data_IF_591487910740
#
_entry.id   IF_591487910740
#
_cell.length_a   1.000
_cell.length_b   1.000
_cell.length_c   1.000
_cell.angle_alpha   90.00
_cell.angle_beta   90.00
_cell.angle_gamma   90.00
#
_symmetry.space_group_name_H-M   'P 1'
#
loop_
_entity.id
_entity.type
_entity.pdbx_description
1 polymer ?
#
# COMPACT_ATOMS: atom_id res chain seq x y z
N UNK A 1 -14.94 22.36 25.20
CA UNK A 1 -15.94 20.75 24.36
C UNK A 1 -14.38 21.02 23.28
N UNK A 2 -13.86 19.78 22.84
CA UNK A 2 -13.29 19.75 21.93
C UNK A 2 -14.12 19.63 20.65
N UNK A 3 -13.64 20.12 19.24
CA UNK A 3 -14.75 20.03 18.03
C UNK A 3 -14.52 18.55 17.74
N UNK A 4 -15.49 17.27 17.19
CA UNK A 4 -15.93 16.35 16.95
C UNK A 4 -16.00 16.32 15.20
N UNK A 5 -15.73 15.34 14.61
CA UNK A 5 -15.21 15.46 13.79
C UNK A 5 -16.25 15.59 12.35
N UNK A 6 -17.52 15.85 13.49
CA UNK A 6 -18.63 16.80 12.58
C UNK A 6 -18.67 17.72 12.26
N UNK A 7 -18.38 18.40 13.27
CA UNK A 7 -17.64 19.66 13.12
C UNK A 7 -16.89 20.60 12.77
N UNK A 8 -15.89 19.29 12.35
CA UNK A 8 -15.12 19.46 11.13
C UNK A 8 -14.88 18.99 10.08
N UNK A 9 -15.75 18.65 9.61
CA UNK A 9 -16.56 18.04 8.44
C UNK A 9 -17.63 18.99 7.89
N UNK A 10 -18.67 20.16 8.88
CA UNK A 10 -18.86 20.72 8.79
C UNK A 10 -18.00 22.03 7.88
N UNK A 11 -17.14 22.15 8.72
CA UNK A 11 -16.48 23.42 8.44
C UNK A 11 -15.96 23.07 7.54
N UNK A 12 -15.09 22.09 6.83
CA UNK A 12 -14.67 21.62 5.56
C UNK A 12 -15.21 21.84 4.62
N UNK A 13 -16.91 21.56 4.78
CA UNK A 13 -18.22 21.53 3.36
C UNK A 13 -18.25 23.36 3.21
N UNK A 14 -17.98 24.03 4.36
CA UNK A 14 -17.97 26.03 4.17
C UNK A 14 -16.66 26.12 3.37
N UNK A 15 -15.60 25.48 3.66
CA UNK A 15 -13.76 26.09 3.50
C UNK A 15 -13.83 25.88 1.65
N UNK A 16 -14.84 24.42 1.13
CA UNK A 16 -14.86 23.87 -0.07
C UNK A 16 -15.22 24.90 -0.80
N UNK A 17 -16.83 25.25 0.08
CA UNK A 17 -17.89 26.07 -0.70
C UNK A 17 -16.88 27.86 -1.36
N UNK A 18 -16.19 27.93 -0.37
CA UNK A 18 -15.89 29.37 -0.60
C UNK A 18 -14.39 29.32 -1.26
N UNK A 19 -13.77 27.96 -1.84
CA UNK A 19 -13.06 27.88 -2.55
C UNK A 19 -11.45 28.27 -1.54
N UNK A 20 -11.85 28.27 -0.36
CA UNK A 20 -9.92 28.03 0.60
C UNK A 20 -10.50 29.53 0.70
N UNK A 21 -10.96 30.92 0.55
CA UNK A 21 -11.09 32.26 0.85
C UNK A 21 -11.69 32.36 2.00
N UNK A 22 -12.08 31.82 2.86
CA UNK A 22 -12.67 31.66 4.00
C UNK A 22 -11.86 32.19 5.46
N UNK A 23 -11.66 32.74 6.49
CA UNK A 23 -11.00 32.88 7.59
C UNK A 23 -11.66 31.71 8.74
N UNK A 24 -10.92 31.50 9.61
CA UNK A 24 -11.56 30.28 10.60
C UNK A 24 -12.62 31.04 11.52
N UNK A 25 -12.73 32.64 11.94
CA UNK A 25 -13.64 33.47 12.68
C UNK A 25 -14.93 33.06 11.18
N UNK A 26 -15.01 33.38 10.05
CA UNK A 26 -16.04 33.03 9.56
C UNK A 26 -16.47 31.50 9.51
N UNK A 27 -15.48 30.53 9.24
CA UNK A 27 -15.96 29.44 9.02
C UNK A 27 -16.88 28.65 10.79
N UNK A 28 -16.52 29.47 11.70
CA UNK A 28 -16.66 28.98 13.17
C UNK A 28 -18.02 29.76 13.28
N UNK A 29 -18.03 31.13 12.32
CA UNK A 29 -19.51 31.34 12.45
C UNK A 29 -20.66 30.69 11.69
N UNK A 30 -20.60 30.13 10.28
CA UNK A 30 -21.37 29.31 9.48
C UNK A 30 -21.92 28.22 10.01
N UNK A 31 -20.29 27.49 10.98
CA UNK A 31 -20.98 26.25 11.25
C UNK A 31 -21.73 26.29 12.67
N UNK A 32 -21.53 27.39 13.53
CA UNK A 32 -22.31 27.73 14.65
C UNK A 32 -23.67 27.70 14.23
N UNK A 33 -24.11 28.62 13.30
CA UNK A 33 -25.69 28.86 12.74
C UNK A 33 -25.91 27.70 12.27
N UNK A 34 -25.37 26.65 12.10
CA UNK A 34 -25.95 25.27 11.49
C UNK A 34 -26.16 24.32 13.17
N UNK A 35 -25.66 24.89 14.38
CA UNK A 35 -25.63 24.23 15.47
C UNK A 35 -24.63 22.92 15.81
N UNK A 36 -23.26 23.47 15.25
CA UNK A 36 -21.89 22.60 15.24
C UNK A 36 -20.81 23.54 15.94
N UNK A 37 -19.93 22.98 16.77
CA UNK A 37 -19.76 23.37 17.74
C UNK A 37 -17.91 24.09 17.02
N UNK A 38 -17.57 25.21 17.41
CA UNK A 38 -16.46 25.56 16.90
C UNK A 38 -15.22 24.82 16.95
N UNK A 39 -14.40 24.62 15.48
CA UNK A 39 -13.24 24.31 14.95
C UNK A 39 -12.10 25.22 15.52
N UNK A 40 -11.10 24.35 16.18
CA UNK A 40 -9.54 24.77 16.27
C UNK A 40 -8.51 25.11 14.95
N UNK A 41 -8.01 25.95 15.29
CA UNK A 41 -6.83 26.70 14.38
C UNK A 41 -5.84 25.49 13.46
N UNK A 42 -6.06 24.25 14.73
CA UNK A 42 -5.35 23.07 13.57
C UNK A 42 -6.02 22.47 12.90
N UNK A 43 -7.64 22.55 12.86
CA UNK A 43 -8.09 21.59 12.51
C UNK A 43 -8.25 22.76 10.81
N UNK A 44 -8.34 23.95 10.60
CA UNK A 44 -8.55 25.13 9.83
C UNK A 44 -7.12 24.95 8.68
N UNK A 45 -6.24 24.61 9.17
CA UNK A 45 -4.40 24.11 8.83
C UNK A 45 -4.62 23.00 7.95
N UNK A 46 -5.49 22.22 8.57
CA UNK A 46 -5.51 20.68 7.96
C UNK A 46 -6.51 21.23 6.42
N UNK A 47 -7.46 22.17 6.98
CA UNK A 47 -8.31 22.38 5.71
C UNK A 47 -7.60 22.67 4.68
N UNK A 48 -6.74 23.38 4.45
CA UNK A 48 -5.83 24.16 4.13
C UNK A 48 -4.60 23.34 3.08
N UNK A 49 -4.61 22.29 3.75
CA UNK A 49 -3.58 20.63 3.63
C UNK A 49 -4.72 19.91 2.82
N UNK A 50 -5.72 19.74 2.96
CA UNK A 50 -6.78 18.83 2.27
C UNK A 50 -7.15 19.69 1.12
N UNK A 51 -7.23 20.91 1.11
CA UNK A 51 -6.95 21.68 -0.23
C UNK A 51 -6.24 21.24 -1.32
N UNK A 52 -5.32 21.73 -1.07
CA UNK A 52 -3.84 21.89 -1.78
C UNK A 52 -3.54 20.16 -2.36
N UNK A 53 -4.02 19.39 -1.42
CA UNK A 53 -4.13 17.78 -2.25
C UNK A 53 -5.25 17.45 -2.78
N UNK A 54 -5.65 18.59 -3.44
CA UNK A 54 -7.15 18.66 -4.26
C UNK A 54 -8.26 17.47 -3.13
N UNK A 55 -8.46 17.35 -2.27
CA UNK A 55 -9.53 16.46 -1.84
C UNK A 55 -10.74 16.94 -2.10
N UNK A 56 -12.03 16.43 -2.51
CA UNK A 56 -13.20 16.32 -2.25
C UNK A 56 -13.66 16.77 -1.31
N UNK A 57 -13.64 15.64 0.15
CA UNK A 57 -14.22 15.21 0.58
C UNK A 57 -13.92 15.27 2.42
N UNK A 58 -14.38 15.61 3.34
CA UNK A 58 -13.27 15.85 4.65
C UNK A 58 -12.61 14.49 5.06
N UNK A 59 -11.36 14.90 5.30
CA UNK A 59 -10.55 13.66 5.91
C UNK A 59 -10.43 13.86 6.81
N UNK A 60 -10.31 13.52 7.63
CA UNK A 60 -9.72 13.44 9.35
C UNK A 60 -8.17 13.63 9.14
N UNK A 61 -7.70 14.15 9.82
CA UNK A 61 -6.10 14.67 10.46
C UNK A 61 -5.92 12.71 10.20
N UNK A 62 -5.91 12.25 11.50
CA UNK A 62 -5.77 10.73 11.09
C UNK A 62 -5.57 9.94 9.63
N UNK A 63 -6.98 10.07 9.19
CA UNK A 63 -6.58 9.64 8.18
C UNK A 63 -5.89 10.42 6.85
N UNK A 64 -5.92 11.60 6.63
CA UNK A 64 -4.44 11.89 6.14
C UNK A 64 -3.56 11.68 6.55
N UNK A 65 -3.04 11.17 8.34
CA UNK A 65 -1.75 11.17 8.34
C UNK A 65 -1.70 9.33 8.31
N UNK A 66 -2.80 8.46 8.05
CA UNK A 66 -2.59 7.39 7.55
C UNK A 66 -2.77 7.62 5.95
N UNK A 67 -2.83 8.30 5.25
CA UNK A 67 -2.33 8.07 3.86
C UNK A 67 -0.96 8.29 3.26
N UNK A 68 0.00 9.41 4.68
CA UNK A 68 0.30 10.30 3.88
C UNK A 68 1.73 9.95 5.44
N UNK A 69 1.71 8.82 6.27
CA UNK A 69 2.73 8.75 6.96
C UNK A 69 4.08 8.25 6.07
N UNK A 70 5.33 8.59 6.41
CA UNK A 70 6.10 8.05 5.65
C UNK A 70 7.33 8.31 6.44
N UNK A 71 8.06 6.92 6.84
CA UNK A 71 9.44 7.16 7.54
C UNK A 71 9.53 5.19 7.49
N UNK A 72 8.70 4.38 7.66
CA UNK A 72 9.37 3.25 7.74
C UNK A 72 7.61 1.90 7.02
N UNK A 73 8.30 1.03 7.21
CA UNK A 73 7.38 0.08 5.84
C UNK A 73 6.39 -0.82 6.44
N UNK A 74 7.04 -1.33 7.82
CA UNK A 74 6.15 -2.43 8.69
C UNK A 74 5.93 -2.01 9.63
N UNK A 75 4.87 -0.78 9.92
CA UNK A 75 4.02 -0.23 11.22
C UNK A 75 2.84 -0.25 10.74
N UNK A 76 1.77 -0.86 11.21
CA UNK A 76 0.31 -0.90 11.03
C UNK A 76 -0.01 0.30 10.83
N UNK A 77 0.70 1.81 11.01
CA UNK A 77 0.65 2.62 10.48
C UNK A 77 0.72 3.03 9.13
N UNK A 78 1.53 2.60 7.90
CA UNK A 78 2.10 2.55 6.82
C UNK A 78 0.34 2.42 6.02
N UNK A 79 -0.66 2.45 6.18
CA UNK A 79 -2.18 2.45 4.98
C UNK A 79 -1.92 3.23 3.72
N UNK A 80 -0.49 3.91 3.79
CA UNK A 80 -0.27 5.32 3.06
C UNK A 80 -0.27 4.81 1.44
N UNK A 81 -0.43 3.72 0.87
CA UNK A 81 0.03 2.91 -0.11
C UNK A 81 -0.88 2.20 -0.80
N UNK A 82 -2.09 2.27 -0.01
CA UNK A 82 -2.59 1.44 -0.57
C UNK A 82 -4.01 2.67 -0.71
N UNK A 83 -4.20 3.15 -2.41
CA UNK A 83 -4.97 3.36 -2.89
C UNK A 83 -6.24 2.62 -2.52
N UNK A 84 -7.21 4.13 -1.79
CA UNK A 84 -9.10 3.29 -1.57
C UNK A 84 -9.24 3.76 -2.64
N UNK A 85 -10.31 2.50 -3.04
CA UNK A 85 -11.16 2.52 -3.96
C UNK A 85 -13.03 2.60 -3.39
N UNK A 86 -13.77 3.43 -4.48
CA UNK A 86 -15.07 3.78 -4.36
C UNK A 86 -15.53 2.15 -4.59
N UNK A 87 -16.17 1.87 -3.22
CA UNK A 87 -16.92 0.62 -3.36
C UNK A 87 -18.33 1.03 -3.30
N UNK A 88 -19.80 0.52 -3.66
CA UNK A 88 -21.04 0.17 -3.18
C UNK A 88 -21.35 -1.20 -3.32
N UNK A 89 -20.86 -1.90 -2.49
CA UNK A 89 -21.05 -3.06 -1.48
C UNK A 89 -21.90 -3.35 -0.42
N UNK A 90 -23.03 -4.52 -0.44
CA UNK A 90 -23.52 -4.44 1.04
C UNK A 90 -22.67 -5.45 1.85
N UNK A 91 -22.76 -4.98 3.13
CA UNK A 91 -21.79 -5.73 4.07
C UNK A 91 -22.26 -5.92 5.43
N UNK A 92 -21.98 -6.82 6.10
CA UNK A 92 -22.19 -7.22 7.66
C UNK A 92 -21.22 -7.21 8.32
N UNK A 93 -21.17 -5.84 9.39
CA UNK A 93 -20.29 -5.57 10.90
C UNK A 93 -20.84 -6.42 11.75
N UNK A 94 -20.10 -7.67 12.44
CA UNK A 94 -20.11 -8.35 13.69
C UNK A 94 -19.30 -7.61 14.92
N UNK A 95 -19.64 -7.36 15.45
CA UNK A 95 -19.19 -6.28 16.84
C UNK A 95 -19.32 -7.59 18.14
N UNK A 96 -18.05 -7.90 18.67
CA UNK A 96 -18.48 -8.45 20.12
C UNK A 96 -19.61 -7.21 21.26
N UNK A 97 -20.57 -7.88 22.38
CA UNK A 97 -20.51 -6.99 22.81
C UNK A 97 -20.47 -7.54 24.47
N UNK A 98 -20.76 -7.25 25.66
CA UNK A 98 -20.75 -7.91 26.81
C UNK A 98 -21.30 -9.21 27.04
N UNK A 99 -22.26 -9.72 26.21
CA UNK A 99 -23.21 -10.36 26.22
C UNK A 99 -23.61 -11.21 24.98
N UNK A 100 -23.11 -10.94 24.23
CA UNK A 100 -23.95 -11.08 22.64
C UNK A 100 -22.73 -10.54 21.22
N UNK A 101 -23.44 -11.21 19.95
CA UNK A 101 -22.80 -10.43 18.90
C UNK A 101 -23.63 -9.33 18.51
N UNK A 102 -22.90 -8.38 18.35
CA UNK A 102 -24.26 -7.30 17.26
C UNK A 102 -23.85 -7.82 16.04
N UNK A 103 -25.10 -6.99 15.42
CA UNK A 103 -24.62 -8.01 13.92
C UNK A 103 -25.36 -6.38 13.62
N UNK A 104 -24.79 -5.60 12.76
CA UNK A 104 -24.98 -4.49 11.69
C UNK A 104 -24.92 -4.85 10.29
N UNK A 105 -26.20 -4.33 9.59
CA UNK A 105 -26.07 -4.38 8.06
C UNK A 105 -25.66 -2.79 7.77
N UNK A 106 -25.16 -3.08 6.27
CA UNK A 106 -24.81 -2.01 5.62
C UNK A 106 -24.51 -1.93 4.41
N UNK A 107 -23.65 -0.71 3.97
CA UNK A 107 -22.33 -0.52 2.81
C UNK A 107 -21.21 -0.37 3.07
N UNK A 108 -20.18 -1.00 2.36
CA UNK A 108 -19.36 -0.33 2.58
C UNK A 108 -19.20 0.65 1.02
N UNK A 109 -18.66 1.66 1.34
CA UNK A 109 -18.48 3.17 1.26
C UNK A 109 -16.90 2.96 -0.43
N UNK A 110 -16.25 2.99 0.51
CA UNK A 110 -14.82 2.95 0.59
C UNK A 110 -13.45 2.13 0.72
N UNK A 111 -13.24 1.79 0.21
CA UNK A 111 -12.01 0.42 0.84
C UNK A 111 -10.61 0.67 0.06
N UNK A 112 -9.42 -0.42 1.00
CA UNK A 112 -8.04 -0.04 0.97
C UNK A 112 -8.05 -1.57 1.11
N UNK A 113 -6.46 -2.14 1.15
CA UNK A 113 -6.06 -2.52 1.51
C UNK A 113 -5.58 -2.99 3.17
N UNK A 114 -5.84 -1.81 3.87
CA UNK A 114 -5.27 -0.83 5.10
C UNK A 114 -7.00 -0.78 5.61
N UNK A 115 -8.18 -0.26 5.20
CA UNK A 115 -9.43 -0.23 5.58
C UNK A 115 -10.58 -0.07 5.03
N UNK A 116 -11.62 0.50 5.19
CA UNK A 116 -12.74 0.23 4.49
C UNK A 116 -13.95 1.23 5.29
N UNK A 117 -14.75 1.94 4.68
CA UNK A 117 -15.71 2.88 5.03
C UNK A 117 -16.91 2.00 5.35
N UNK A 118 -17.48 1.90 6.07
CA UNK A 118 -18.49 1.06 6.40
C UNK A 118 -20.13 2.09 6.62
N UNK A 119 -21.00 2.05 6.26
CA UNK A 119 -22.22 3.32 6.39
C UNK A 119 -23.53 2.29 6.78
N UNK A 120 -24.23 2.24 7.77
CA UNK A 120 -25.18 1.65 7.88
C UNK A 120 -26.18 2.74 8.47
N UNK A 121 -27.83 2.66 8.36
CA UNK A 121 -28.57 3.05 8.55
C UNK A 121 -28.25 3.85 10.15
N UNK A 122 -29.23 4.96 10.88
CA UNK A 122 -28.68 5.50 12.52
C UNK A 122 -29.72 4.51 13.04
N UNK A 123 -29.36 3.54 13.75
CA UNK A 123 -30.08 3.01 14.45
C UNK A 123 -29.27 2.97 16.18
N UNK A 124 -30.21 2.53 17.18
CA UNK A 124 -29.71 2.28 18.29
C UNK A 124 -28.03 1.54 18.41
N UNK A 125 -28.22 0.82 17.79
CA UNK A 125 -27.29 -0.10 17.92
C UNK A 125 -25.83 0.38 17.13
N UNK A 126 -25.81 0.76 16.03
CA UNK A 126 -24.59 1.81 15.01
C UNK A 126 -24.54 2.84 16.10
N UNK A 127 -25.40 3.51 16.84
CA UNK A 127 -24.67 4.43 17.56
C UNK A 127 -24.11 3.83 18.78
N UNK A 128 -24.37 2.89 19.27
CA UNK A 128 -24.13 2.17 20.45
C UNK A 128 -22.65 1.71 20.08
N UNK A 129 -22.23 0.66 18.64
CA UNK A 129 -21.43 0.55 17.97
C UNK A 129 -19.83 1.79 17.79
N UNK A 130 -20.38 2.66 17.54
CA UNK A 130 -19.61 3.98 16.78
C UNK A 130 -19.18 4.17 17.81
N UNK A 131 -19.86 4.69 19.32
CA UNK A 131 -18.90 5.32 20.50
C UNK A 131 -18.45 4.12 21.14
N UNK A 132 -18.33 2.85 20.86
CA UNK A 132 -18.08 2.26 21.54
C UNK A 132 -16.40 2.25 21.64
N UNK A 133 -15.46 2.59 22.89
CA UNK A 133 -14.12 2.13 22.99
C UNK A 133 -13.58 0.94 23.49
N UNK A 134 -14.73 0.40 24.48
CA UNK A 134 -14.61 -1.00 24.88
C UNK A 134 -14.76 -2.15 24.49
N UNK A 135 -15.20 -2.06 22.85
CA UNK A 135 -15.69 -3.42 22.25
C UNK A 135 -15.52 -2.26 20.63
N UNK A 136 -14.10 -2.45 20.39
CA UNK A 136 -14.17 -1.99 18.93
C UNK A 136 -13.76 -2.67 18.23
N UNK A 137 -13.53 -3.82 18.25
CA UNK A 137 -12.96 -5.04 17.57
C UNK A 137 -13.75 -5.83 17.08
N UNK A 138 -13.94 -6.04 15.62
CA UNK A 138 -15.06 -7.33 15.13
C UNK A 138 -14.34 -7.97 14.03
N UNK A 139 -15.21 -8.20 13.04
CA UNK A 139 -15.36 -8.79 11.37
C UNK A 139 -16.33 -7.94 11.00
N UNK A 140 -16.05 -7.50 9.74
CA UNK A 140 -16.44 -7.16 8.32
C UNK A 140 -16.46 -8.06 7.31
N UNK A 141 -17.60 -8.42 6.82
CA UNK A 141 -18.16 -9.57 5.63
C UNK A 141 -18.58 -9.10 4.55
N UNK A 142 -18.21 -9.01 3.42
CA UNK A 142 -18.29 -8.27 2.58
C UNK A 142 -19.21 -9.27 1.54
N UNK A 143 -20.37 -8.79 1.44
CA UNK A 143 -21.63 -9.93 1.05
C UNK A 143 -21.90 -10.76 0.36
N UNK A 144 -21.09 -9.52 -1.00
CA UNK A 144 -20.94 -10.08 -2.23
C UNK A 144 -20.42 -10.92 -2.58
N UNK A 145 -18.86 -11.05 -1.99
CA UNK A 145 -17.61 -11.72 -2.04
C UNK A 145 -17.45 -12.87 -0.89
N UNK A 146 -18.39 -12.87 -0.15
CA UNK A 146 -17.90 -13.65 1.05
C UNK A 146 -16.45 -13.56 1.58
N UNK A 147 -15.79 -12.11 1.53
CA UNK A 147 -14.60 -11.87 2.37
C UNK A 147 -15.13 -11.40 3.45
N UNK A 148 -14.33 -12.37 4.33
CA UNK A 148 -14.07 -11.54 5.77
C UNK A 148 -13.10 -11.19 6.59
N UNK A 149 -12.68 -9.74 7.02
CA UNK A 149 -11.87 -9.12 7.42
C UNK A 149 -12.08 -9.21 8.89
N UNK A 150 -11.05 -9.02 9.53
CA UNK A 150 -11.03 -8.76 11.26
C UNK A 150 -10.66 -7.22 11.24
N UNK A 151 -11.15 -6.46 11.84
CA UNK A 151 -11.67 -5.12 11.61
C UNK A 151 -10.95 -4.41 13.26
N UNK A 152 -10.66 -3.70 13.35
CA UNK A 152 -10.50 -2.12 14.40
C UNK A 152 -11.72 -1.05 13.80
N UNK A 153 -12.57 -0.66 14.41
CA UNK A 153 -12.98 0.75 14.85
C UNK A 153 -12.44 1.70 14.73
N UNK A 154 -11.98 2.27 14.61
CA UNK A 154 -11.11 3.69 14.42
C UNK A 154 -11.99 4.93 14.88
N UNK A 155 -12.97 5.40 14.22
CA UNK A 155 -13.61 6.62 14.13
C UNK A 155 -15.11 6.19 13.60
N UNK A 156 -16.04 7.18 14.12
CA UNK A 156 -17.94 6.59 13.86
C UNK A 156 -18.35 8.22 13.91
N UNK A 157 -19.03 8.63 12.85
CA UNK A 157 -19.38 9.69 12.62
C UNK A 157 -21.14 9.62 12.27
N UNK A 158 -22.25 10.59 12.63
CA UNK A 158 -23.66 10.27 12.48
C UNK A 158 -23.67 11.35 11.81
N UNK A 159 -24.19 11.56 10.35
CA UNK A 159 -24.41 12.18 9.17
C UNK A 159 -26.07 11.84 8.76
N UNK A 160 -26.47 12.91 8.07
CA UNK A 160 -28.20 12.62 7.17
C UNK A 160 -28.63 11.06 7.55
N UNK A 161 -28.57 10.78 8.96
CA UNK A 161 -29.87 9.80 9.22
C UNK A 161 -28.95 8.25 9.15
N UNK A 162 -27.67 8.31 8.96
CA UNK A 162 -26.93 7.42 8.54
C UNK A 162 -25.54 7.64 9.68
N UNK A 163 -24.83 6.37 10.12
CA UNK A 163 -23.63 6.08 10.90
C UNK A 163 -22.47 5.29 10.01
N UNK A 164 -21.75 6.63 9.64
CA UNK A 164 -20.40 6.00 8.96
C UNK A 164 -19.07 5.90 9.70
N UNK A 165 -18.74 4.52 9.75
CA UNK A 165 -17.55 3.84 10.34
C UNK A 165 -16.41 3.66 9.86
N UNK A 166 -15.49 4.42 10.16
CA UNK A 166 -14.07 3.83 9.80
C UNK A 166 -13.25 2.84 10.27
N UNK A 167 -13.34 2.01 9.36
CA UNK A 167 -12.88 0.20 9.68
C UNK A 167 -11.34 -0.08 9.48
N UNK A 168 -10.45 -0.09 10.46
CA UNK A 168 -9.15 -0.60 10.11
C UNK A 168 -8.76 -1.86 10.37
N UNK A 169 -8.40 -2.59 9.13
CA UNK A 169 -8.26 -3.47 9.15
C UNK A 169 -6.98 -4.31 9.87
N UNK A 170 -7.17 -5.77 10.92
CA UNK A 170 -5.83 -5.84 11.41
C UNK A 170 -4.87 -6.99 10.94
N UNK A 171 -5.26 -6.86 9.62
CA UNK A 171 -4.71 -7.50 8.63
C UNK A 171 -4.45 -6.86 6.72
N UNK A 172 -3.57 -7.06 6.43
CA UNK A 172 -4.19 -6.19 4.87
C UNK A 172 -4.94 -7.42 4.00
N UNK A 173 -6.14 -6.54 3.52
CA UNK A 173 -7.12 -7.16 2.21
C UNK A 173 -6.60 -7.10 0.87
N UNK A 174 -6.43 -8.39 0.27
CA UNK A 174 -6.26 -8.43 -1.05
C UNK A 174 -7.65 -7.77 -1.92
N UNK A 175 -7.15 -6.19 -2.54
CA UNK A 175 -8.21 -6.00 -2.94
C UNK A 175 -9.07 -6.36 -3.70
N UNK A 176 -8.18 -7.27 -4.91
CA UNK A 176 -8.74 -7.64 -6.13
C UNK A 176 -9.81 -8.69 -5.53
N UNK A 177 -9.94 -9.24 -4.44
CA UNK A 177 -10.98 -10.02 -3.75
C UNK A 177 -12.11 -9.37 -3.69
N UNK A 178 -12.72 -8.45 -3.38
CA UNK A 178 -13.49 -7.67 -3.24
C UNK A 178 -13.87 -6.62 -4.68
N UNK A 179 -13.20 -6.79 -5.50
CA UNK A 179 -13.52 -6.35 -6.68
C UNK A 179 -13.00 -7.41 -7.88
N UNK A 180 -14.10 -8.53 -7.87
CA UNK A 180 -13.53 -9.51 -9.17
C UNK A 180 -13.91 -9.18 -10.36
N UNK A 181 -14.66 -8.61 -10.76
CA UNK A 181 -14.75 -7.76 -12.07
C UNK A 181 -14.32 -7.05 -12.39
N UNK A 182 -13.41 -6.02 -11.46
CA UNK A 182 -12.32 -5.30 -12.09
C UNK A 182 -10.53 -5.37 -11.78
N UNK A 183 -10.81 -7.00 -11.15
CA UNK A 183 -9.02 -7.58 -11.34
C UNK A 183 -8.39 -7.89 -12.73
N UNK A 184 -7.36 -7.43 -13.15
CA UNK A 184 -7.44 -8.07 -14.89
C UNK A 184 -6.49 -9.23 -14.80
N UNK A 185 -5.83 -9.77 -15.91
CA UNK A 185 -5.57 -11.07 -15.53
C UNK A 185 -4.52 -11.37 -15.32
N UNK A 186 -4.03 -12.52 -14.39
CA UNK A 186 -3.06 -12.69 -13.38
C UNK A 186 -2.26 -13.70 -14.02
N UNK A 187 -1.07 -13.51 -14.15
CA UNK A 187 0.23 -14.88 -14.59
C UNK A 187 1.28 -15.25 -13.38
N UNK A 188 1.76 -16.44 -13.33
CA UNK A 188 2.55 -17.08 -12.14
C UNK A 188 3.98 -16.88 -13.37
N UNK A 189 4.61 -16.19 -12.44
CA UNK A 189 6.47 -16.29 -12.58
C UNK A 189 7.14 -16.74 -11.44
N UNK A 190 8.31 -17.43 -11.94
CA UNK A 190 9.14 -18.09 -10.77
C UNK A 190 10.48 -17.59 -10.63
N UNK A 191 10.55 -16.95 -9.56
CA UNK A 191 11.70 -16.58 -8.71
C UNK A 191 12.76 -17.54 -8.62
N UNK A 192 13.99 -17.92 -8.66
CA UNK A 192 14.86 -18.71 -8.08
C UNK A 192 15.83 -17.69 -8.26
N UNK A 193 16.06 -18.44 -6.75
CA UNK A 193 17.24 -17.49 -6.13
C UNK A 193 18.65 -19.20 -5.20
N UNK A 194 19.69 -18.80 -5.66
CA UNK A 194 20.38 -20.13 -5.64
C UNK A 194 21.23 -19.17 -4.26
N UNK A 195 20.92 -20.30 -3.39
CA UNK A 195 21.44 -19.59 -1.87
C UNK A 195 22.73 -20.72 -1.19
N UNK A 196 23.32 -21.51 -1.96
CA UNK A 196 24.21 -22.40 -1.52
C UNK A 196 23.98 -23.62 -1.06
N UNK A 197 24.80 -24.37 -0.75
CA UNK A 197 24.45 -26.14 -1.29
C UNK A 197 23.61 -26.40 0.57
N UNK A 198 23.35 -25.60 1.56
CA UNK A 198 22.96 -25.64 2.81
C UNK A 198 22.16 -24.30 3.69
N UNK A 199 21.62 -23.78 2.82
CA UNK A 199 21.01 -22.51 3.26
C UNK A 199 20.36 -22.20 4.43
N UNK A 200 21.03 -21.16 5.24
CA UNK A 200 20.24 -20.82 6.69
C UNK A 200 18.60 -20.64 6.36
N UNK A 201 17.80 -20.74 7.29
CA UNK A 201 16.44 -20.50 7.45
C UNK A 201 16.61 -19.36 7.72
N UNK A 202 17.30 -18.52 7.66
CA UNK A 202 17.15 -16.89 7.89
C UNK A 202 17.24 -16.44 6.41
N UNK A 203 18.47 -16.94 6.02
CA UNK A 203 18.63 -16.79 4.28
C UNK A 203 17.05 -16.85 3.79
N UNK A 204 16.11 -18.17 3.60
CA UNK A 204 15.34 -18.38 3.03
C UNK A 204 14.02 -17.50 3.76
N UNK A 205 14.18 -17.18 5.05
CA UNK A 205 13.02 -16.21 5.65
C UNK A 205 13.25 -14.87 4.43
N UNK A 206 14.36 -13.97 4.68
CA UNK A 206 14.86 -13.40 4.07
C UNK A 206 14.38 -12.98 2.81
N UNK A 207 15.11 -14.18 1.83
CA UNK A 207 14.58 -14.10 0.27
C UNK A 207 13.29 -14.24 -0.22
N UNK A 208 12.28 -14.75 0.96
CA UNK A 208 10.75 -15.13 0.81
C UNK A 208 10.51 -13.67 0.73
N UNK A 209 10.51 -12.93 2.38
CA UNK A 209 10.34 -11.86 2.54
C UNK A 209 10.39 -10.67 1.36
N UNK A 210 11.42 -10.66 1.21
CA UNK A 210 11.81 -9.50 0.30
C UNK A 210 11.63 -9.50 -1.06
N UNK A 211 11.69 -10.78 -1.55
CA UNK A 211 10.41 -11.49 -3.00
C UNK A 211 8.99 -10.48 -2.82
N UNK A 212 8.70 -10.62 -1.53
CA UNK A 212 7.21 -10.04 -1.17
C UNK A 212 7.22 -8.34 -1.21
N UNK A 213 8.03 -7.72 -0.70
CA UNK A 213 8.62 -6.58 -0.78
C UNK A 213 8.96 -6.05 -2.11
N UNK A 214 9.56 -6.47 -2.99
CA UNK A 214 9.82 -6.21 -4.45
C UNK A 214 8.68 -5.97 -5.34
N UNK A 215 8.18 -6.96 -5.45
CA UNK A 215 6.89 -6.96 -5.46
C UNK A 215 5.20 -5.95 -5.42
N UNK A 216 5.60 -6.17 -4.36
CA UNK A 216 4.34 -5.21 -3.22
C UNK A 216 4.68 -3.48 -3.81
N UNK A 217 6.53 -3.15 -3.75
CA UNK A 217 6.55 -1.90 -3.93
C UNK A 217 6.35 -1.34 -5.34
N UNK A 218 7.04 -2.67 -6.38
CA UNK A 218 6.45 -1.87 -7.95
C UNK A 218 5.00 -2.47 -8.14
N UNK A 219 4.37 -2.89 -7.47
CA UNK A 219 2.79 -2.89 -7.18
C UNK A 219 1.90 -1.92 -7.23
N UNK A 220 2.50 -0.95 -6.22
CA UNK A 220 2.25 0.18 -5.85
C UNK A 220 3.12 1.18 -6.59
N UNK A 221 3.86 0.91 -7.37
CA UNK A 221 4.51 2.32 -7.95
C UNK A 221 3.25 1.93 -9.34
N UNK A 222 3.43 0.82 -10.13
CA UNK A 222 2.43 0.63 -11.16
C UNK A 222 0.94 1.43 -10.97
N UNK A 223 0.27 1.06 -9.99
CA UNK A 223 -0.79 1.52 -9.41
C UNK A 223 -0.92 2.84 -9.57
N UNK A 224 0.13 3.40 -8.98
CA UNK A 224 0.33 5.14 -9.07
C UNK A 224 0.78 5.47 -10.34
N UNK A 225 1.52 4.78 -11.35
CA UNK A 225 1.51 5.47 -12.53
C UNK A 225 0.36 4.95 -13.59
N UNK A 226 -0.43 4.06 -13.61
CA UNK A 226 -1.92 3.62 -13.99
C UNK A 226 -2.67 4.61 -13.71
N UNK A 227 -2.59 4.49 -12.53
CA UNK A 227 -3.97 6.08 -12.14
C UNK A 227 -3.89 7.26 -12.76
N UNK A 228 -2.58 7.72 -13.34
CA UNK A 228 -2.37 8.82 -13.48
C UNK A 228 -2.98 8.46 -15.29
N UNK A 229 -2.58 7.66 -15.80
CA UNK A 229 -2.34 7.65 -17.13
C UNK A 229 -4.29 7.05 -17.41
N UNK A 230 -4.77 6.26 -16.81
CA UNK A 230 -6.79 6.15 -17.39
C UNK A 230 -7.63 6.51 -16.22
N UNK A 231 -8.36 7.91 -16.78
CA UNK A 231 -9.19 8.22 -16.15
C UNK A 231 -10.97 7.46 -16.35
N UNK A 232 -10.84 6.94 -15.16
CA UNK A 232 -12.35 6.15 -15.05
C UNK A 232 -12.44 4.44 -15.19
N UNK A 233 -11.55 3.56 -15.61
CA UNK A 233 -11.90 2.58 -15.49
C UNK A 233 -10.30 1.34 -15.07
N UNK A 234 -9.82 2.29 -14.08
CA UNK A 234 -9.08 1.72 -13.32
C UNK A 234 -8.64 0.23 -12.76
N UNK A 235 -8.11 -0.76 -13.62
CA UNK A 235 -8.10 -2.11 -13.20
C UNK A 235 -7.50 -2.19 -11.70
N UNK A 236 -7.77 -3.49 -10.93
CA UNK A 236 -7.30 -3.61 -9.81
C UNK A 236 -6.11 -4.45 -9.59
N UNK A 237 -4.85 -4.60 -9.77
CA UNK A 237 -3.58 -5.09 -9.88
C UNK A 237 -3.77 -5.86 -8.71
N UNK A 238 -3.93 -7.54 -9.27
CA UNK A 238 -3.77 -8.83 -7.88
C UNK A 238 -2.76 -8.63 -7.15
N UNK A 239 -2.90 -8.86 -5.95
CA UNK A 239 -1.94 -9.15 -4.88
C UNK A 239 -1.15 -10.29 -4.86
N UNK A 240 0.33 -10.41 -4.41
CA UNK A 240 1.01 -11.14 -4.57
C UNK A 240 0.57 -12.44 -4.24
N UNK A 241 0.51 -13.75 -4.35
CA UNK A 241 -0.01 -15.44 -4.02
C UNK A 241 1.33 -15.65 -4.19
N UNK A 242 1.79 -16.50 -3.30
CA UNK A 242 2.23 -18.24 -3.44
C UNK A 242 1.31 -19.11 -4.04
N UNK A 243 2.19 -19.71 -5.58
CA UNK A 243 1.83 -20.66 -6.02
C UNK A 243 2.36 -21.94 -5.26
N UNK A 244 3.69 -21.43 -5.50
CA UNK A 244 4.02 -22.87 -4.60
C UNK A 244 5.92 -22.19 -4.21
N UNK A 245 6.06 -22.73 -2.98
CA UNK A 245 7.33 -22.69 -2.46
C UNK A 245 8.09 -23.75 -2.78
N UNK A 246 9.99 -23.83 -2.63
CA UNK A 246 10.64 -24.58 -2.39
C UNK A 246 12.05 -23.64 -2.02
N UNK A 247 11.80 -24.33 -0.06
CA UNK A 247 13.08 -23.47 0.59
C UNK A 247 14.55 -24.95 0.44
N UNK A 248 14.78 -25.42 -0.46
CA UNK A 248 16.12 -25.85 -1.17
C UNK A 248 17.15 -24.89 -1.57
N UNK A 249 17.86 -25.90 -2.26
CA UNK A 249 18.92 -24.49 -2.82
C UNK A 249 18.82 -25.28 -4.57
N UNK A 250 18.50 -24.61 -5.07
CA UNK A 250 17.72 -23.30 -5.31
C UNK A 250 16.59 -23.25 -4.46
N UNK A 251 16.33 -21.92 -3.68
CA UNK A 251 15.18 -21.32 -3.41
C UNK A 251 14.30 -21.17 -4.77
N UNK A 252 12.83 -21.52 -4.81
CA UNK A 252 11.84 -21.83 -6.05
C UNK A 252 11.15 -20.61 -5.23
N UNK A 253 10.37 -19.47 -5.53
CA UNK A 253 9.44 -19.28 -5.44
C UNK A 253 8.23 -18.56 -6.60
N UNK A 254 7.11 -20.05 -6.62
CA UNK A 254 5.80 -19.49 -7.80
C UNK A 254 5.15 -17.81 -7.02
N UNK A 255 5.15 -17.21 -7.88
CA UNK A 255 4.34 -16.14 -7.65
C UNK A 255 3.31 -15.58 -8.92
N UNK A 256 2.26 -15.65 -7.84
CA UNK A 256 0.73 -14.83 -9.17
C UNK A 256 0.29 -13.98 -8.97
N UNK A 257 0.37 -13.21 -9.63
CA UNK A 257 0.51 -12.05 -9.28
C UNK A 257 -0.44 -11.08 -10.88
N UNK A 258 0.21 -9.63 -10.91
CA UNK A 258 -0.72 -8.89 -11.97
C UNK A 258 0.43 -8.92 -12.95
N UNK A 259 0.16 -9.14 -14.27
CA UNK A 259 1.71 -9.53 -15.90
C UNK A 259 2.11 -7.64 -15.73
N UNK A 260 1.30 -6.78 -15.39
CA UNK A 260 2.03 -5.00 -15.71
C UNK A 260 2.80 -5.07 -14.24
N UNK A 261 3.14 -5.94 -13.34
CA UNK A 261 4.34 -5.68 -12.54
C UNK A 261 5.58 -6.27 -13.05
N UNK A 262 5.67 -7.08 -13.79
CA UNK A 262 6.75 -8.39 -14.02
C UNK A 262 7.99 -7.58 -14.97
N UNK A 263 7.33 -6.59 -15.77
CA UNK A 263 8.47 -6.12 -16.21
C UNK A 263 9.36 -4.94 -15.52
N UNK A 264 8.85 -4.63 -14.60
CA UNK A 264 9.22 -3.86 -13.84
C UNK A 264 10.11 -4.41 -12.69
N UNK A 265 9.56 -5.46 -12.18
CA UNK A 265 10.41 -6.79 -11.07
C UNK A 265 11.60 -7.03 -12.08
N UNK A 266 11.34 -7.83 -13.16
CA UNK A 266 12.73 -8.12 -14.35
C UNK A 266 13.49 -6.94 -14.25
N UNK A 267 13.17 -5.77 -14.61
CA UNK A 267 14.40 -4.92 -14.80
C UNK A 267 15.12 -4.26 -13.00
N UNK A 268 14.23 -4.56 -12.42
CA UNK A 268 14.87 -4.36 -10.75
C UNK A 268 16.16 -5.97 -10.53
N UNK A 269 15.74 -6.78 -10.88
CA UNK A 269 16.60 -7.79 -11.04
C UNK A 269 17.88 -7.60 -11.85
N UNK A 270 17.16 -7.33 -13.10
CA UNK A 270 18.56 -7.09 -13.84
C UNK A 270 19.56 -6.05 -13.56
N UNK A 271 19.06 -4.91 -12.99
CA UNK A 271 19.89 -3.43 -13.14
C UNK A 271 20.13 -3.86 -11.40
N UNK A 272 20.10 -3.92 -10.53
CA UNK A 272 20.22 -4.02 -8.82
C UNK A 272 21.47 -5.57 -8.65
N UNK A 273 20.55 -6.77 -9.01
CA UNK A 273 21.48 -7.84 -8.91
C UNK A 273 23.13 -7.61 -9.52
N UNK A 274 23.15 -7.18 -10.48
CA UNK A 274 24.26 -7.42 -10.82
C UNK A 274 25.49 -6.49 -10.24
N UNK A 275 25.02 -5.38 -9.85
CA UNK A 275 26.27 -4.53 -9.23
C UNK A 275 26.34 -4.80 -7.65
N UNK A 276 25.12 -5.51 -6.67
CA UNK A 276 25.39 -5.83 -5.85
C UNK A 276 26.19 -7.20 -5.31
N UNK A 277 26.27 -8.10 -6.53
CA UNK A 277 26.58 -9.72 -6.56
C UNK A 277 28.13 -9.38 -6.42
N UNK A 278 28.46 -8.39 -7.50
CA UNK A 278 30.06 -7.79 -7.75
C UNK A 278 30.74 -6.86 -6.46
N UNK A 279 30.22 -6.13 -5.63
CA UNK A 279 30.29 -6.01 -4.38
C UNK A 279 30.83 -6.70 -3.57
N UNK A 280 29.72 -7.66 -3.32
CA UNK A 280 29.51 -8.62 -2.11
C UNK A 280 30.78 -9.76 -2.45
N UNK A 281 31.50 -9.79 -3.37
CA UNK A 281 32.64 -10.72 -3.93
C UNK A 281 33.82 -10.04 -3.76
N UNK A 282 33.59 -8.37 -4.16
CA UNK A 282 35.08 -7.86 -4.05
C UNK A 282 35.01 -7.36 -1.94
N UNK A 283 34.02 -7.36 -1.82
CA UNK A 283 34.28 -6.99 -0.05
C UNK A 283 34.39 -8.27 1.23
N UNK A 284 33.73 -9.74 0.03
CA UNK A 284 34.62 -11.36 0.83
C UNK A 284 36.05 -11.32 -0.11
N UNK A 285 35.87 -10.66 -1.04
CA UNK A 285 37.59 -10.82 -1.17
C UNK A 285 38.75 -10.27 -0.34
N UNK A 286 38.05 -8.81 -0.08
CA UNK A 286 38.80 -8.35 0.56
C UNK A 286 38.94 -8.31 2.09
N UNK A 287 37.75 -8.98 2.72
CA UNK A 287 37.87 -9.46 4.26
C UNK A 287 38.65 -10.96 4.16
N UNK A 288 39.38 -11.51 3.17
CA UNK A 288 40.22 -12.83 2.98
C UNK A 288 41.35 -12.19 2.94
N UNK A 289 41.96 -11.28 2.52
CA UNK A 289 42.79 -10.63 2.03
C UNK A 289 43.65 -9.79 3.50
N UNK A 290 42.47 -9.05 3.96
CA UNK A 290 42.60 -8.49 5.55
C UNK A 290 42.44 -9.18 6.22
N UNK A 291 41.96 -10.72 6.45
CA UNK A 291 42.11 -11.42 8.06
C UNK A 291 43.41 -11.30 8.61
N UNK A 292 44.28 -11.27 7.37
CA UNK A 292 45.97 -11.16 8.27
C UNK A 292 46.15 -10.05 8.85
N UNK A 293 45.96 -8.79 8.14
CA UNK A 293 45.70 -7.70 8.61
C UNK A 293 45.09 -6.72 9.65
N UNK A 294 44.78 -7.17 10.80
CA UNK A 294 43.44 -7.34 11.48
C UNK A 294 43.15 -5.80 12.62
N UNK A 295 42.41 -4.72 12.70
CA UNK A 295 41.99 -4.71 13.66
C UNK A 295 41.15 -2.80 13.68
N UNK A 296 41.58 -2.35 12.21
CA UNK A 296 41.16 -0.43 12.33
C UNK A 296 39.93 -0.71 11.16
N UNK A 297 39.35 -1.94 10.75
CA UNK A 297 38.97 -1.29 9.71
C UNK A 297 37.13 -1.89 9.23
N UNK A 298 36.42 -2.28 10.46
CA UNK A 298 35.39 -2.71 10.62
C UNK A 298 34.21 -1.76 10.28
N UNK A 299 34.40 -0.70 9.95
CA UNK A 299 33.55 0.38 9.35
C UNK A 299 33.60 0.31 8.15
N UNK A 300 34.14 0.27 7.03
CA UNK A 300 34.05 1.02 5.75
C UNK A 300 33.63 -0.24 5.06
N UNK A 301 33.06 -1.52 5.53
CA UNK A 301 32.59 -2.51 4.17
C UNK A 301 30.72 -2.05 4.20
N UNK A 302 30.52 -1.78 5.82
CA UNK A 302 28.91 -1.34 5.75
C UNK A 302 28.69 -0.19 5.37
N UNK A 303 29.64 0.66 5.48
CA UNK A 303 29.82 2.42 4.57
C UNK A 303 29.79 2.07 2.85
N UNK A 304 30.27 1.34 2.98
CA UNK A 304 30.69 0.59 1.34
C UNK A 304 29.34 0.23 0.84
N UNK A 305 28.81 -0.93 1.26
CA UNK A 305 27.47 -1.10 1.19
C UNK A 305 26.57 -0.03 1.39
N UNK A 306 26.51 0.95 2.13
CA UNK A 306 25.44 2.08 2.06
C UNK A 306 25.59 2.66 1.41
N UNK A 307 26.54 2.97 0.47
CA UNK A 307 27.07 4.00 -0.43
C UNK A 307 26.81 3.28 -1.90
N UNK A 308 27.02 2.08 -1.91
CA UNK A 308 25.96 1.43 -3.33
C UNK A 308 24.75 1.32 -3.31
N UNK A 309 24.00 1.17 -2.07
CA UNK A 309 23.08 1.03 -2.54
C UNK A 309 22.11 2.52 -2.47
N UNK A 310 22.72 3.51 -1.76
CA UNK A 310 22.64 5.24 -2.46
C UNK A 310 22.66 5.50 -3.49
N UNK A 311 24.01 4.69 -4.16
CA UNK A 311 24.49 4.96 -5.57
C UNK A 311 23.02 4.52 -6.55
N UNK A 312 22.98 3.38 -6.41
CA UNK A 312 21.94 2.16 -6.86
C UNK A 312 20.90 2.83 -7.20
N UNK A 313 20.23 3.51 -6.00
CA UNK A 313 18.99 4.34 -5.87
C UNK A 313 18.79 5.74 -6.54
N UNK A 314 19.84 6.39 -6.47
CA UNK A 314 20.08 7.04 -7.44
C UNK A 314 20.11 7.55 -9.05
N UNK A 315 20.79 5.92 -9.34
CA UNK A 315 20.94 5.49 -10.35
C UNK A 315 19.60 5.05 -11.24
N UNK A 316 18.61 4.19 -10.14
CA UNK A 316 17.46 3.78 -11.14
C UNK A 316 16.80 4.98 -11.32
N UNK A 317 16.06 5.53 -12.20
CA UNK A 317 15.71 6.20 -12.45
C UNK A 317 14.24 6.18 -12.62
N UNK A 318 12.84 6.66 -12.27
CA UNK A 318 11.57 6.29 -12.20
C UNK A 318 11.19 6.59 -13.81
N UNK A 319 11.90 7.46 -14.83
CA UNK A 319 11.67 7.29 -15.99
C UNK A 319 12.16 5.70 -16.88
N UNK A 320 13.32 5.49 -16.38
CA UNK A 320 13.46 3.86 -16.72
C UNK A 320 12.41 2.86 -16.64
N UNK A 321 12.10 3.20 -15.31
CA UNK A 321 10.89 2.15 -14.85
C UNK A 321 9.73 2.71 -15.70
N UNK A 322 9.00 3.28 -15.76
CA UNK A 322 7.75 3.83 -16.93
C UNK A 322 8.60 3.72 -18.26
N UNK A 323 9.09 3.54 -19.18
CA UNK A 323 9.65 3.38 -20.07
C UNK A 323 9.32 1.60 -20.47
N UNK A 324 9.91 0.73 -19.42
CA UNK A 324 9.57 -0.67 -19.57
C UNK A 324 8.24 -1.03 -19.37
N UNK A 325 7.37 0.26 -18.53
CA UNK A 325 5.95 -0.40 -17.94
C UNK A 325 5.41 0.38 -19.12
N UNK A 326 5.53 1.02 -20.21
CA UNK A 326 4.74 1.80 -21.06
C UNK A 326 4.07 1.17 -21.85
N UNK A 327 5.14 -0.16 -22.64
CA UNK A 327 4.31 -1.13 -23.86
C UNK A 327 3.34 -1.99 -23.08
N UNK A 328 4.10 -2.55 -21.98
CA UNK A 328 3.22 -3.31 -21.25
C UNK A 328 1.57 -2.92 -20.96
N UNK A 329 1.74 -1.65 -20.46
CA UNK A 329 0.47 -0.38 -20.23
C UNK A 329 -0.14 -0.40 -21.49
N UNK A 330 0.59 -0.09 -22.45
CA UNK A 330 -0.25 0.21 -23.80
C UNK A 330 -1.00 -1.35 -24.21
N UNK A 331 -0.76 -2.24 -24.04
CA UNK A 331 -0.61 -3.75 -24.77
C UNK A 331 -2.23 -4.15 -23.60
N UNK A 332 -1.59 -3.96 -22.48
CA UNK A 332 -2.87 -4.31 -21.55
C UNK A 332 -4.26 -3.40 -21.35
N UNK A 333 -3.99 -2.38 -21.42
CA UNK A 333 -5.47 -1.38 -21.04
C UNK A 333 -6.03 -0.67 -22.33
N UNK A 334 -4.95 -0.83 -23.97
CA UNK A 334 -5.72 -0.53 -25.20
C UNK A 334 -5.08 1.21 -25.07
N UNK A 335 -4.19 1.22 -24.30
CA UNK A 335 -4.34 2.83 -24.57
C UNK A 335 -3.14 3.53 -25.99
N UNK A 336 -4.28 4.39 -26.62
CA UNK A 336 -3.85 4.89 -27.99
C UNK A 336 -2.70 6.03 -27.75
N UNK A 337 -2.74 6.64 -26.94
CA UNK A 337 -1.77 7.71 -26.67
C UNK A 337 -1.42 8.17 -25.31
N UNK A 338 -0.44 9.10 -25.15
CA UNK A 338 -0.12 9.57 -23.69
C UNK A 338 -1.08 10.73 -23.31
N UNK A 339 -2.35 10.34 -22.20
CA UNK A 339 -2.75 11.30 -21.31
C UNK A 339 -1.62 11.60 -20.57
N UNK A 340 -1.53 13.46 -21.06
CA UNK A 340 -0.75 13.74 -20.34
C UNK A 340 -0.57 13.58 -18.73
N UNK A 341 0.75 13.52 -18.48
CA UNK A 341 1.36 13.61 -16.90
C UNK A 341 0.73 14.45 -15.52
N UNK A 342 -0.29 13.46 -14.80
CA UNK A 342 -0.80 13.90 -14.05
C UNK A 342 0.06 14.75 -13.07
N UNK A 343 0.11 15.44 -12.10
CA UNK A 343 1.43 15.57 -11.12
C UNK A 343 1.49 14.42 -10.16
N UNK A 344 2.42 12.92 -11.12
CA UNK A 344 2.38 11.96 -10.24
C UNK A 344 2.77 12.40 -8.71
N UNK A 345 2.54 12.08 -7.49
CA UNK A 345 3.40 12.50 -6.42
C UNK A 345 5.11 11.42 -6.31
N UNK A 346 5.59 12.47 -7.09
CA UNK A 346 7.42 12.18 -7.06
C UNK A 346 7.82 11.69 -5.71
N UNK A 347 7.82 12.24 -5.14
CA UNK A 347 8.45 11.63 -3.80
C UNK A 347 8.00 10.22 -3.55
N UNK A 348 6.59 10.11 -3.67
CA UNK A 348 5.92 8.37 -3.17
C UNK A 348 5.74 7.85 -4.35
N UNK A 349 6.72 8.06 -5.94
CA UNK A 349 7.18 7.24 -6.85
C UNK A 349 8.31 6.97 -6.69
N UNK A 350 9.53 7.83 -6.18
CA UNK A 350 10.86 7.76 -5.35
C UNK A 350 10.81 6.86 -4.29
N UNK A 351 10.15 7.12 -2.94
CA UNK A 351 10.28 5.91 -2.22
C UNK A 351 10.18 4.82 -2.36
N UNK A 352 8.51 4.45 -2.95
CA UNK A 352 8.70 3.19 -3.83
C UNK A 352 9.30 2.42 -4.05
N UNK A 353 10.20 3.52 -5.68
CA UNK A 353 11.09 2.48 -5.80
C UNK A 353 12.17 2.75 -5.29
N UNK A 354 12.52 3.12 -4.56
CA UNK A 354 13.78 3.00 -3.71
C UNK A 354 13.70 1.46 -2.27
N UNK A 355 12.58 1.22 -2.25
CA UNK A 355 12.01 -0.13 -1.49
C UNK A 355 12.67 -1.00 -2.44
N UNK A 356 11.55 -1.13 -3.75
CA UNK A 356 12.10 -1.92 -4.48
C UNK A 356 13.65 -2.24 -4.80
N UNK A 357 14.71 -1.08 -4.77
CA UNK A 357 16.03 -1.27 -4.93
C UNK A 357 16.55 -2.24 -3.71
N UNK A 358 16.07 -1.51 -2.51
CA UNK A 358 16.77 -2.04 -1.36
C UNK A 358 16.30 -3.89 -1.59
N UNK A 359 15.04 -3.91 -1.48
CA UNK A 359 14.31 -5.43 -1.45
C UNK A 359 15.03 -6.29 -2.63
N UNK A 360 15.57 -5.66 -3.81
CA UNK A 360 16.09 -6.24 -4.81
C UNK A 360 17.89 -6.66 -4.44
N UNK A 361 18.32 -6.00 -3.59
CA UNK A 361 19.76 -5.52 -3.21
C UNK A 361 20.05 -6.79 -2.28
N UNK A 362 18.66 -6.90 -1.56
CA UNK A 362 18.73 -7.80 0.18
C UNK A 362 18.49 -9.38 -0.20
N UNK A 363 18.17 -9.51 -1.43
CA UNK A 363 17.71 -10.81 -2.36
C UNK A 363 19.01 -11.17 -3.00
N UNK A 364 19.78 -10.04 -3.38
CA UNK A 364 21.19 -10.21 -4.41
C UNK A 364 22.26 -10.61 -3.26
N UNK A 365 22.32 -10.01 -2.08
CA UNK A 365 23.36 -10.27 -1.13
C UNK A 365 22.87 -12.13 -0.86
N UNK A 366 21.92 -12.04 -0.51
CA UNK A 366 21.82 -13.68 0.00
C UNK A 366 22.02 -14.71 -1.31
N UNK A 367 22.11 -14.50 -2.56
CA UNK A 367 22.42 -15.50 -3.68
C UNK A 367 24.19 -15.64 -4.07
N UNK A 368 24.18 -16.86 -3.91
CA UNK A 368 25.41 -17.24 -4.46
C UNK A 368 25.82 -17.12 -6.00
N UNK A 369 24.83 -17.19 -7.00
CA UNK A 369 25.13 -16.85 -8.43
C UNK A 369 23.69 -16.22 -8.90
N UNK A 370 23.48 -15.80 -10.42
CA UNK A 370 22.40 -15.27 -11.21
C UNK A 370 21.05 -15.62 -10.01
N UNK A 371 20.39 -14.48 -10.17
CA UNK A 371 19.05 -14.36 -10.08
C UNK A 371 17.77 -14.51 -11.03
N UNK A 372 17.15 -15.46 -11.11
CA UNK A 372 16.18 -16.10 -12.22
C UNK A 372 14.99 -16.22 -12.53
N UNK A 373 14.78 -15.06 -13.06
CA UNK A 373 12.64 -15.10 -12.87
C UNK A 373 12.33 -15.08 -14.34
N UNK A 374 11.06 -16.65 -14.29
CA UNK A 374 11.09 -17.04 -15.58
C UNK A 374 9.30 -17.53 -15.88
N UNK A 375 8.59 -16.98 -16.74
CA UNK A 375 7.05 -17.17 -16.71
C UNK A 375 7.05 -18.52 -16.57
N UNK A 376 6.00 -19.13 -15.79
CA UNK A 376 5.34 -20.11 -15.92
C UNK A 376 4.12 -20.08 -16.92
N UNK A 377 4.08 -21.14 -17.26
CA UNK A 377 2.68 -21.65 -18.34
C UNK A 377 1.67 -21.95 -17.57
N UNK A 378 0.67 -21.05 -17.45
CA UNK A 378 -0.42 -21.83 -16.38
C UNK A 378 -1.08 -23.48 -17.12
N UNK A 379 -0.58 -24.07 -16.50
CA UNK A 379 -1.06 -25.31 -16.20
C UNK A 379 -2.77 -25.42 -16.10
N UNK A 380 -3.59 -24.93 -16.93
CA UNK A 380 -4.87 -24.66 -17.23
C UNK A 380 -5.50 -26.15 -17.67
N UNK A 381 -4.66 -27.31 -17.44
CA UNK A 381 -5.45 -28.96 -17.54
C UNK A 381 -4.75 -29.32 -16.89
N UNK A 382 -5.73 -29.62 -15.68
CA UNK A 382 -5.12 -30.54 -14.63
C UNK A 382 -6.10 -31.32 -13.29
N UNK A 383 -7.55 -30.80 -13.57
CA UNK A 383 -8.76 -31.48 -13.14
C UNK A 383 -9.46 -30.74 -12.03
#
# INVERSE_FOLDING_TARGET
>A
MAARFEDAAAGWEVYKSLHGEVSLPEINEAIRAQGFSAVAQRTYSHYEKLARLGYEEYLSINRLDLRHASSSVFDFEDRSRYSDRPLNSPATLLIPSSTDVDRLEGQVTRVSEGFATFVAASSPSARRIGKSRKYNRGVLVFERVRVERAIALSESVEIDGSVRMLLVFRSLLETDLVFPDMVGPTSTERLRVPLGDDPSLFSVVTVFRRSFDLYESLRGFVDLYVSAVTPGQRPVLASPRVRRLSVGSPFELDLVGSPLVWPAVALMIKVVVPVVTSAVRDVQQFRTDSAEEKRHQDRHPLEMESLQLENLKQRIEIAQLIDVLEPATREYLGLDDRGGSPELNADRLEALKNQAVEAAAEIAVEATSDIELHPLDDDSDGS
#
